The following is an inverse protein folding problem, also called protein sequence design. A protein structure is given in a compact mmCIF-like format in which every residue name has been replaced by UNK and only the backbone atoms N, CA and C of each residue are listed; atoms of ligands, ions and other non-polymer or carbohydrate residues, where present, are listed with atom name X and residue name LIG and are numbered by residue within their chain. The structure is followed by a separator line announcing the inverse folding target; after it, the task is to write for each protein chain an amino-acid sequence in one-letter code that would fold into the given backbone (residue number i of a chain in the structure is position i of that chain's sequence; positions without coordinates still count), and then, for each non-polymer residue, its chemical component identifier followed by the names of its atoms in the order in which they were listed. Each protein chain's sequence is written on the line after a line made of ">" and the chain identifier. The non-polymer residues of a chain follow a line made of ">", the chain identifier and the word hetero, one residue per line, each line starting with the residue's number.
data_IF_985679221051
#
_entry.id   IF_985679221051
#
_cell.length_a   1.000
_cell.length_b   1.000
_cell.length_c   1.000
_cell.angle_alpha   90.00
_cell.angle_beta   90.00
_cell.angle_gamma   90.00
#
_symmetry.space_group_name_H-M   'P 1'
#
loop_
_entity.id
_entity.type
_entity.pdbx_description
1 polymer ?
#
# COMPACT_ATOMS: atom_id res chain seq x y z
N UNK A 1 17.92 2.17 -28.14
CA UNK A 1 17.87 0.98 -27.73
C UNK A 1 16.62 0.86 -26.83
N UNK A 2 15.78 0.25 -27.33
CA UNK A 2 14.76 0.01 -26.55
C UNK A 2 14.87 -1.48 -25.56
N UNK A 3 15.32 -0.74 -24.41
CA UNK A 3 14.96 -1.22 -23.20
C UNK A 3 13.63 -2.07 -23.21
N UNK A 4 13.26 -3.55 -23.66
CA UNK A 4 11.59 -3.76 -23.55
C UNK A 4 11.86 -3.44 -21.78
N UNK A 5 10.56 -3.66 -21.68
CA UNK A 5 9.90 -3.50 -20.44
C UNK A 5 10.11 -4.77 -19.63
N UNK A 6 11.00 -5.29 -18.68
CA UNK A 6 11.29 -6.68 -17.49
C UNK A 6 9.62 -6.45 -17.23
N UNK A 7 8.82 -7.65 -17.89
CA UNK A 7 7.81 -8.08 -17.31
C UNK A 7 7.78 -8.41 -15.65
N UNK A 8 6.51 -8.24 -14.96
CA UNK A 8 6.43 -8.86 -13.47
C UNK A 8 6.66 -10.16 -13.44
N UNK A 9 7.49 -10.64 -12.40
CA UNK A 9 8.19 -12.18 -12.01
C UNK A 9 6.79 -12.50 -10.91
N UNK A 10 6.37 -13.97 -11.41
CA UNK A 10 5.63 -14.16 -10.04
C UNK A 10 6.22 -13.83 -8.39
N UNK A 11 7.56 -13.63 -8.35
CA UNK A 11 8.16 -13.58 -6.96
C UNK A 11 7.74 -11.81 -6.64
N UNK A 12 7.67 -10.80 -7.68
CA UNK A 12 7.61 -9.76 -7.47
C UNK A 12 5.86 -9.57 -7.45
N UNK A 13 4.65 -10.52 -7.79
CA UNK A 13 3.51 -10.81 -7.66
C UNK A 13 3.41 -10.39 -6.39
N UNK A 14 4.13 -11.68 -5.40
CA UNK A 14 3.90 -12.23 -4.27
C UNK A 14 4.39 -11.16 -3.08
N UNK A 15 5.78 -9.99 -3.69
CA UNK A 15 5.65 -9.29 -2.57
C UNK A 15 5.39 -8.31 -2.99
N UNK A 16 4.71 -7.99 -3.93
CA UNK A 16 3.72 -6.62 -3.65
C UNK A 16 2.39 -7.12 -3.40
N UNK A 17 1.92 -8.45 -3.04
CA UNK A 17 0.83 -8.77 -2.41
C UNK A 17 1.10 -8.97 -0.57
N UNK A 18 2.60 -9.87 -0.10
CA UNK A 18 2.66 -9.41 1.22
C UNK A 18 2.62 -8.08 1.61
N UNK A 19 3.63 -7.21 0.90
CA UNK A 19 3.07 -5.44 1.08
C UNK A 19 2.30 -5.09 1.48
N UNK A 20 0.90 -5.29 0.41
CA UNK A 20 -0.02 -4.57 0.92
C UNK A 20 -0.94 -5.56 1.90
N UNK A 21 -0.29 -7.00 2.43
CA UNK A 21 -0.98 -7.21 3.47
C UNK A 21 -0.29 -6.91 4.84
N UNK A 22 0.93 -6.29 4.52
CA UNK A 22 1.52 -5.40 5.77
C UNK A 22 1.12 -4.08 6.17
N UNK A 23 0.75 -3.59 4.80
CA UNK A 23 0.02 -2.27 5.41
C UNK A 23 -1.31 -2.34 5.46
N UNK A 24 -1.92 -3.53 5.06
CA UNK A 24 -3.38 -3.38 5.78
C UNK A 24 -3.44 -3.82 7.58
N UNK A 25 -2.59 -4.26 7.94
CA UNK A 25 -2.36 -4.86 8.95
C UNK A 25 -2.00 -3.67 9.79
N UNK A 26 -0.67 -2.92 8.98
CA UNK A 26 -0.26 -1.89 9.92
C UNK A 26 -1.16 -0.43 10.33
N UNK A 27 -1.99 -0.36 9.18
CA UNK A 27 -3.63 0.52 9.23
C UNK A 27 -4.38 -0.28 10.60
N UNK A 28 -4.74 -1.35 10.33
CA UNK A 28 -5.87 -1.87 10.87
C UNK A 28 -5.23 -1.70 12.68
N UNK A 29 -3.63 -2.37 12.79
CA UNK A 29 -2.98 -1.74 14.19
C UNK A 29 -3.29 -0.50 14.79
N UNK A 30 -3.03 0.33 14.08
CA UNK A 30 -2.72 1.48 13.82
C UNK A 30 -4.02 2.33 14.46
N UNK A 31 -5.17 2.28 13.54
CA UNK A 31 -6.49 2.11 14.18
C UNK A 31 -7.45 1.87 15.07
N UNK A 32 -6.75 0.77 16.00
CA UNK A 32 -6.94 -0.42 17.31
C UNK A 32 -6.20 0.20 18.12
N UNK A 33 -5.01 0.46 18.02
CA UNK A 33 -4.14 0.94 19.16
C UNK A 33 -4.39 1.44 20.75
N UNK A 34 -5.30 2.86 20.31
CA UNK A 34 -6.46 3.53 21.71
C UNK A 34 -5.57 4.47 22.09
N UNK A 35 -4.53 4.97 21.27
CA UNK A 35 -3.46 6.32 20.78
C UNK A 35 -4.23 7.27 20.63
N UNK A 36 -4.82 6.90 19.04
CA UNK A 36 -5.52 8.57 18.67
C UNK A 36 -6.77 8.58 18.93
N UNK A 37 -7.40 9.57 18.28
CA UNK A 37 -8.20 10.50 18.11
C UNK A 37 -9.37 9.35 17.21
N UNK A 38 -10.71 9.34 17.28
CA UNK A 38 -11.56 9.08 16.79
C UNK A 38 -11.18 9.31 15.18
N UNK A 39 -11.11 10.53 14.96
CA UNK A 39 -11.11 11.62 13.55
C UNK A 39 -9.64 10.74 12.81
N UNK A 40 -8.82 10.90 13.51
CA UNK A 40 -6.99 10.31 13.37
C UNK A 40 -7.50 8.84 13.23
N UNK A 41 -7.95 7.93 13.82
CA UNK A 41 -8.20 6.39 13.70
C UNK A 41 -9.33 5.93 12.45
N UNK A 42 -9.84 7.29 11.77
CA UNK A 42 -11.01 6.96 10.76
C UNK A 42 -10.29 6.90 9.24
N UNK A 43 -8.68 7.59 9.16
CA UNK A 43 -7.98 7.41 8.03
C UNK A 43 -7.39 5.79 7.93
N UNK A 44 -6.95 5.44 9.03
CA UNK A 44 -6.74 4.10 9.09
C UNK A 44 -7.44 3.25 8.74
N UNK A 45 -9.04 3.52 9.08
CA UNK A 45 -9.78 1.78 8.82
C UNK A 45 -10.45 2.24 7.95
N UNK A 46 -10.19 3.81 6.57
CA UNK A 46 -10.35 3.71 5.95
C UNK A 46 -9.88 3.09 5.04
N UNK A 47 -8.25 3.58 5.05
CA UNK A 47 -7.21 2.69 4.32
C UNK A 47 -7.24 1.46 4.15
N UNK A 48 -7.66 0.39 5.35
CA UNK A 48 -7.78 -0.92 5.76
C UNK A 48 -8.70 -1.69 4.84
N UNK A 49 -10.03 -0.85 4.77
CA UNK A 49 -10.78 -1.18 4.07
C UNK A 49 -10.79 -1.25 2.34
N UNK A 50 -9.90 -0.52 1.89
CA UNK A 50 -9.70 -0.11 0.31
C UNK A 50 -8.61 -1.02 0.32
N UNK A 51 -7.10 -1.39 0.94
CA UNK A 51 -6.74 -2.64 1.00
C UNK A 51 -7.09 -3.55 0.74
N UNK A 52 -8.26 -4.20 1.62
CA UNK A 52 -8.45 -5.04 1.65
C UNK A 52 -9.10 -5.34 0.15
N UNK A 53 -9.62 -4.63 -0.67
CA UNK A 53 -10.48 -4.78 -1.57
C UNK A 53 -9.44 -5.23 -2.82
N UNK A 54 -8.00 -4.33 -2.67
CA UNK A 54 -6.92 -4.19 -3.28
C UNK A 54 -5.87 -5.79 -3.54
N UNK A 55 -5.99 -6.30 -2.56
CA UNK A 55 -5.46 -7.47 -2.11
C UNK A 55 -5.79 -8.68 -2.72
N UNK A 56 -7.48 -8.45 -2.60
CA UNK A 56 -8.33 -9.14 -3.61
C UNK A 56 -7.93 -9.09 -5.24
N UNK A 57 -8.21 -7.99 -5.73
CA UNK A 57 -7.40 -7.77 -7.22
C UNK A 57 -6.58 -8.16 -7.01
N UNK A 58 -5.42 -7.75 -6.53
CA UNK A 58 -3.66 -8.40 -6.66
C UNK A 58 -3.60 -9.83 -7.22
N UNK A 59 -4.43 -10.74 -5.81
CA UNK A 59 -4.27 -11.92 -5.83
C UNK A 59 -5.24 -12.41 -7.04
N UNK A 60 -6.13 -12.05 -7.89
CA UNK A 60 -7.08 -12.31 -8.88
C UNK A 60 -5.66 -12.01 -10.42
N UNK A 61 -5.32 -10.57 -10.11
CA UNK A 61 -4.67 -10.10 -11.34
C UNK A 61 -3.41 -11.27 -12.08
N UNK A 62 -3.62 -11.15 -13.59
CA UNK A 62 -2.40 -11.91 -13.56
C UNK A 62 -1.38 -10.01 -14.40
N UNK A 63 -0.18 -10.79 -13.38
CA UNK A 63 1.05 -9.85 -13.54
C UNK A 63 2.04 -10.19 -14.81
N UNK A 64 1.62 -11.29 -15.78
CA UNK A 64 2.54 -11.08 -16.91
C UNK A 64 2.72 -10.06 -17.51
N UNK A 65 1.68 -9.63 -17.52
CA UNK A 65 1.55 -8.10 -18.98
C UNK A 65 2.00 -7.01 -18.07
N UNK A 66 2.42 -6.46 -16.58
CA UNK A 66 3.02 -5.60 -15.67
C UNK A 66 4.00 -5.58 -15.49
N UNK A 67 4.85 -4.46 -16.07
CA UNK A 67 6.03 -3.97 -15.76
C UNK A 67 6.83 -4.38 -14.89
N UNK A 68 7.63 -4.62 -14.41
CA UNK A 68 8.40 -4.92 -13.48
C UNK A 68 9.21 -3.60 -12.20
N UNK A 69 9.22 -2.48 -13.18
CA UNK A 69 9.73 -1.30 -12.70
C UNK A 69 8.47 -0.33 -12.27
N UNK A 70 7.49 -0.53 -12.71
CA UNK A 70 5.83 -0.39 -11.72
C UNK A 70 5.86 -1.05 -10.44
N UNK A 71 5.65 -2.72 -10.60
CA UNK A 71 5.99 -3.13 -9.34
C UNK A 71 6.59 -2.98 -8.66
N UNK A 72 7.80 -2.70 -8.45
CA UNK A 72 9.07 -2.61 -7.93
C UNK A 72 8.57 -1.34 -6.85
N UNK A 73 8.30 0.16 -7.67
CA UNK A 73 7.57 1.45 -7.60
C UNK A 73 7.14 1.66 -6.51
N UNK A 74 5.69 0.30 -6.55
CA UNK A 74 4.51 0.14 -5.82
C UNK A 74 5.01 -0.40 -4.51
N UNK A 75 5.40 -1.08 -4.64
CA UNK A 75 6.43 -2.15 -3.14
C UNK A 75 7.09 -0.87 -2.64
N UNK A 76 7.72 0.00 -3.42
CA UNK A 76 8.24 0.81 -2.27
C UNK A 76 7.47 1.85 -1.63
N UNK A 77 6.97 2.63 -2.37
CA UNK A 77 5.51 3.33 -1.82
C UNK A 77 4.54 2.79 -0.87
N UNK A 78 4.15 1.40 -1.07
CA UNK A 78 3.41 0.83 -0.05
C UNK A 78 4.33 0.88 1.20
N UNK A 79 5.73 0.37 1.61
CA UNK A 79 6.36 0.48 2.24
C UNK A 79 6.71 1.80 3.18
N UNK A 80 6.74 2.73 1.86
CA UNK A 80 6.94 3.95 2.83
C UNK A 80 5.66 4.64 3.74
N UNK A 81 4.08 4.18 3.36
CA UNK A 81 3.20 4.30 3.51
C UNK A 81 2.96 3.40 5.36
N UNK A 82 3.67 2.19 4.91
CA UNK A 82 3.79 1.14 6.25
C UNK A 82 4.53 2.37 7.52
N UNK A 83 5.30 2.40 6.67
CA UNK A 83 6.66 3.45 8.02
C UNK A 83 5.86 4.45 8.82
N UNK A 84 5.58 5.73 7.68
CA UNK A 84 4.70 6.37 8.19
C UNK A 84 3.20 5.71 9.17
N UNK A 85 2.30 5.19 8.65
CA UNK A 85 1.63 4.54 9.56
C UNK A 85 1.78 4.46 10.80
N UNK A 86 2.69 3.38 10.97
CA UNK A 86 3.27 2.63 12.37
C UNK A 86 3.91 3.76 13.10
N UNK A 87 4.82 5.23 12.44
CA UNK A 87 5.32 6.05 13.24
C UNK A 87 4.24 7.75 13.55
N UNK A 88 2.96 6.81 13.23
CA UNK A 88 1.34 8.46 13.53
C UNK A 88 1.36 8.34 15.09
N UNK A 89 1.12 9.00 15.67
CA UNK A 89 0.76 9.31 17.04
C UNK A 89 0.16 10.52 16.90
N UNK A 90 0.28 11.84 16.12
CA UNK A 90 -0.65 13.21 16.40
C UNK A 90 -1.36 13.27 15.23
N UNK A 91 -1.56 14.79 15.39
CA UNK A 91 -2.45 15.55 13.87
C UNK A 91 -1.84 15.37 12.48
N UNK A 92 -0.27 15.97 13.69
CA UNK A 92 0.77 15.93 12.17
C UNK A 92 1.51 15.05 11.53
N UNK A 93 1.74 13.64 12.17
CA UNK A 93 1.76 12.32 11.55
C UNK A 93 1.33 11.51 11.24
N UNK A 94 -0.11 11.99 11.63
CA UNK A 94 -1.39 11.62 11.00
C UNK A 94 -1.95 11.88 9.37
N UNK A 95 -1.41 13.47 9.63
CA UNK A 95 -1.46 13.81 8.26
C UNK A 95 -0.40 13.67 7.15
N UNK A 96 0.53 13.45 7.57
CA UNK A 96 1.92 12.68 7.09
C UNK A 96 1.52 11.18 6.50
N UNK A 97 1.06 10.42 7.36
CA UNK A 97 0.61 9.05 7.09
C UNK A 97 -0.44 8.91 5.80
N UNK A 98 -1.54 10.23 6.09
CA UNK A 98 -2.95 9.95 4.73
C UNK A 98 -1.67 10.70 3.46
N UNK A 99 -1.35 11.61 3.33
CA UNK A 99 -0.24 11.58 2.41
C UNK A 99 0.29 10.69 1.71
N UNK A 100 1.04 9.57 2.59
CA UNK A 100 1.95 8.41 2.02
C UNK A 100 0.62 7.21 1.66
N UNK A 101 -0.45 7.16 1.70
CA UNK A 101 -1.17 5.94 1.86
C UNK A 101 -1.90 6.75 0.70
N UNK A 102 -1.92 7.31 0.58
CA UNK A 102 -2.61 8.18 -1.06
C UNK A 102 -1.58 8.27 -2.01
N UNK A 103 -0.18 8.43 -2.13
CA UNK A 103 0.82 8.16 -3.19
C UNK A 103 0.47 6.58 -3.17
N UNK A 104 0.73 6.00 -2.64
CA UNK A 104 1.11 4.32 -2.32
C UNK A 104 -0.60 3.90 -2.93
N UNK A 105 -1.39 4.36 -2.77
CA UNK A 105 -3.01 3.82 -3.07
C UNK A 105 -2.94 4.43 -5.17
N UNK A 106 -1.96 5.35 -5.18
CA UNK A 106 -2.12 5.61 -7.00
C UNK A 106 -1.11 5.11 -7.34
N UNK A 107 0.06 4.68 -6.49
CA UNK A 107 1.27 3.46 -7.07
C UNK A 107 0.30 2.09 -7.26
N UNK A 108 -0.70 1.74 -6.68
CA UNK A 108 -1.18 0.28 -6.08
C UNK A 108 -2.21 0.39 -7.48
N UNK A 109 -2.65 1.66 -7.93
CA UNK A 109 -3.95 1.41 -9.58
C UNK A 109 -3.05 1.44 -10.15
N UNK A 110 -1.93 2.09 -10.54
CA UNK A 110 -1.07 1.52 -11.73
C UNK A 110 -0.17 0.54 -11.79
N UNK A 111 -0.40 -0.58 -10.93
CA UNK A 111 -0.16 -1.61 -11.16
C UNK A 111 -1.34 -2.52 -11.30
N UNK A 112 -2.44 -2.32 -10.89
CA UNK A 112 -3.71 -3.08 -10.63
C UNK A 112 -4.58 -2.55 -11.74
N UNK A 113 -4.71 -1.60 -12.69
CA UNK A 113 -5.82 -1.14 -13.77
C UNK A 113 -4.79 -2.45 -14.95
#
# INVERSE_FOLDING_TARGET
>A
MTTGADMATPSEKQAFIDALYELQQTCNTKANDGTLTEGQRSVFITASIYLTSDIGRACDKDFSPVPSDKVQSAIQEVKQATTATSAAHDDFSVQVAAKELWDANTAIDLVLD
#
